data_IF_088850652473
#
_entry.id   IF_088850652473
#
_cell.length_a   1.000
_cell.length_b   1.000
_cell.length_c   1.000
_cell.angle_alpha   90.00
_cell.angle_beta   90.00
_cell.angle_gamma   90.00
#
_symmetry.space_group_name_H-M   'P 1'
#
loop_
_entity.id
_entity.type
_entity.pdbx_description
1 polymer ?
#
# COMPACT_ATOMS: atom_id res chain seq x y z
N UNK A 1 54.49 29.17 -5.13
CA UNK A 1 55.22 27.72 -5.49
C UNK A 1 54.91 26.59 -4.43
N UNK A 2 54.65 25.69 -4.29
CA UNK A 2 53.59 25.00 -3.47
C UNK A 2 55.13 23.35 -3.56
N UNK A 3 55.95 23.36 -2.68
CA UNK A 3 56.82 22.58 -2.50
C UNK A 3 56.53 20.75 -2.66
N UNK A 4 57.08 19.80 -3.70
CA UNK A 4 56.73 18.55 -4.26
C UNK A 4 56.78 17.90 -2.94
N UNK A 5 55.46 17.15 -2.79
CA UNK A 5 55.09 15.91 -1.66
C UNK A 5 55.67 15.10 -2.44
N UNK A 6 56.98 14.34 -1.26
CA UNK A 6 57.83 13.03 -0.98
C UNK A 6 56.73 11.74 -1.32
N UNK A 7 56.23 11.19 -2.58
CA UNK A 7 55.55 10.04 -2.86
C UNK A 7 56.29 8.67 -1.77
N UNK A 8 56.52 8.73 -0.70
CA UNK A 8 56.87 7.83 0.44
C UNK A 8 55.55 7.71 1.45
N UNK A 9 54.23 8.42 0.95
CA UNK A 9 53.40 8.02 2.32
C UNK A 9 52.13 6.75 1.21
N UNK A 10 52.30 6.29 0.02
CA UNK A 10 51.10 5.89 -0.52
C UNK A 10 51.47 3.87 -0.71
N UNK A 11 52.32 3.30 0.54
CA UNK A 11 52.21 1.84 0.09
C UNK A 11 51.37 0.87 0.86
N UNK A 12 50.37 1.49 1.34
CA UNK A 12 49.36 0.78 2.19
C UNK A 12 48.27 1.67 2.63
N UNK A 13 47.54 2.33 1.14
CA UNK A 13 46.39 2.77 1.32
C UNK A 13 45.47 1.81 0.23
N UNK A 14 44.63 0.43 0.53
CA UNK A 14 44.15 0.07 -0.42
C UNK A 14 42.49 1.16 -0.65
N UNK A 15 42.85 1.00 -2.11
CA UNK A 15 41.69 1.32 -2.85
C UNK A 15 40.31 1.16 -2.26
N UNK A 16 39.78 1.90 -1.20
CA UNK A 16 38.25 1.33 -0.56
C UNK A 16 37.00 1.26 -2.02
N UNK A 17 36.73 0.56 -2.80
CA UNK A 17 35.85 0.31 -3.73
C UNK A 17 34.27 1.06 -2.87
N UNK A 18 33.51 2.00 -3.48
CA UNK A 18 32.36 1.83 -2.70
C UNK A 18 31.23 0.96 -2.95
N UNK A 19 31.49 0.03 -1.70
CA UNK A 19 29.88 -0.98 -1.71
C UNK A 19 28.95 -0.17 -1.85
N UNK A 20 27.59 -0.33 -2.75
CA UNK A 20 26.75 0.46 -2.50
C UNK A 20 25.58 -0.43 -1.51
N UNK A 21 25.49 -0.14 -0.16
CA UNK A 21 24.71 -1.10 1.03
C UNK A 21 23.46 -0.35 0.28
N UNK A 22 22.15 -1.23 -0.01
CA UNK A 22 21.13 -0.77 0.50
C UNK A 22 19.90 -0.88 1.53
N UNK A 23 19.99 0.29 2.51
CA UNK A 23 19.16 0.58 3.83
C UNK A 23 17.99 -0.73 3.58
N UNK A 24 17.83 -1.41 4.51
CA UNK A 24 17.33 -2.58 4.63
C UNK A 24 15.59 -1.72 4.66
N UNK A 25 15.45 -0.61 4.95
CA UNK A 25 14.25 0.57 5.32
C UNK A 25 13.41 0.50 3.73
N UNK A 26 14.83 0.85 2.46
CA UNK A 26 14.74 0.86 1.14
C UNK A 26 13.88 -0.60 1.07
N UNK A 27 14.97 -1.66 1.15
CA UNK A 27 14.11 -2.94 0.79
C UNK A 27 12.77 -3.17 0.87
N UNK A 28 12.10 -2.94 2.62
CA UNK A 28 11.34 -2.90 3.21
C UNK A 28 9.75 -2.21 2.15
N UNK A 29 10.45 -0.94 1.59
CA UNK A 29 9.62 0.06 1.00
C UNK A 29 9.27 -0.53 -0.07
N UNK A 30 10.01 -1.16 -0.91
CA UNK A 30 10.22 -1.64 -2.60
C UNK A 30 9.32 -3.03 -2.43
N UNK A 31 9.64 -3.77 -1.40
CA UNK A 31 8.97 -4.88 -0.99
C UNK A 31 7.32 -4.58 -1.04
N UNK A 32 6.99 -3.73 0.04
CA UNK A 32 5.72 -3.73 0.17
C UNK A 32 5.02 -2.84 -1.32
N UNK A 33 5.30 -2.28 -2.32
CA UNK A 33 5.13 -1.71 -3.57
C UNK A 33 4.80 -2.28 -4.32
N UNK A 34 5.76 -3.71 -4.56
CA UNK A 34 5.92 -4.87 -5.13
C UNK A 34 4.79 -5.90 -4.73
N UNK A 35 4.62 -5.99 -3.54
CA UNK A 35 3.58 -6.90 -3.22
C UNK A 35 2.24 -5.95 -3.40
N UNK A 36 1.86 -4.85 -3.46
CA UNK A 36 0.61 -4.25 -3.58
C UNK A 36 0.47 -4.24 -5.37
N UNK A 37 1.38 -3.95 -6.00
CA UNK A 37 0.90 -4.43 -7.73
C UNK A 37 0.63 -5.69 -7.65
N UNK A 38 0.67 -6.89 -6.99
CA UNK A 38 0.51 -8.27 -7.36
C UNK A 38 -1.08 -7.94 -6.71
N UNK A 39 -1.40 -7.31 -5.87
CA UNK A 39 -3.04 -7.10 -5.77
C UNK A 39 -4.34 -7.10 -6.54
N UNK A 40 -4.81 -8.43 -7.16
CA UNK A 40 -5.91 -8.27 -8.33
C UNK A 40 -6.77 -7.40 -8.11
N UNK A 41 -7.62 -7.72 -7.16
CA UNK A 41 -8.59 -7.41 -5.93
C UNK A 41 -9.17 -7.35 -4.73
N UNK A 42 -9.56 -6.44 -4.38
CA UNK A 42 -9.85 -6.12 -2.89
C UNK A 42 -11.27 -6.03 -2.74
N UNK A 43 -11.75 -7.00 -1.86
CA UNK A 43 -13.13 -7.37 -1.20
C UNK A 43 -13.53 -6.63 0.20
N UNK A 44 -14.91 -6.30 0.52
CA UNK A 44 -14.99 -5.23 1.73
C UNK A 44 -16.55 -5.99 1.96
N UNK A 45 -16.89 -6.69 3.24
CA UNK A 45 -17.90 -6.90 3.64
C UNK A 45 -17.80 -6.86 5.25
N UNK A 46 -19.30 -6.62 5.67
CA UNK A 46 -19.73 -6.35 7.28
C UNK A 46 -19.56 -7.44 7.91
N UNK A 47 -19.05 -6.97 8.78
CA UNK A 47 -18.12 -8.40 9.84
C UNK A 47 -20.19 -9.35 10.41
N UNK A 48 -20.96 -9.30 9.65
CA UNK A 48 -22.10 -10.21 10.59
C UNK A 48 -22.97 -9.39 11.83
N UNK A 49 -24.00 -10.08 12.31
CA UNK A 49 -24.76 -9.39 13.67
C UNK A 49 -23.91 -9.06 14.53
N UNK A 50 -24.14 -7.89 14.90
CA UNK A 50 -23.55 -7.42 16.20
C UNK A 50 -22.47 -6.50 15.99
N UNK A 51 -21.44 -6.55 14.74
CA UNK A 51 -20.46 -5.88 14.99
C UNK A 51 -20.31 -4.70 13.75
N UNK A 52 -21.11 -3.70 13.76
CA UNK A 52 -21.81 -2.71 12.17
C UNK A 52 -20.79 -1.69 11.96
N UNK A 53 -19.50 -1.76 12.83
CA UNK A 53 -18.71 -0.86 12.60
C UNK A 53 -17.58 -1.68 12.01
N UNK A 54 -17.30 -3.33 11.99
CA UNK A 54 -16.45 -3.64 11.72
C UNK A 54 -16.72 -4.35 10.39
N UNK A 55 -15.79 -4.51 9.29
CA UNK A 55 -15.26 -4.80 8.08
C UNK A 55 -13.93 -5.88 7.91
N UNK A 56 -15.03 -6.63 7.05
CA UNK A 56 -14.48 -7.90 6.59
C UNK A 56 -13.20 -7.71 5.27
N UNK A 57 -12.07 -7.39 5.43
CA UNK A 57 -11.44 -6.79 4.01
C UNK A 57 -10.27 -8.30 3.33
N UNK A 58 -10.82 -8.63 2.35
CA UNK A 58 -10.56 -9.67 1.32
C UNK A 58 -9.61 -9.12 0.51
N UNK A 59 -8.00 -9.69 0.32
CA UNK A 59 -7.43 -9.29 -0.19
C UNK A 59 -6.73 -10.38 -1.44
N UNK A 60 -7.44 -10.52 -2.46
CA UNK A 60 -6.67 -11.10 -3.37
C UNK A 60 -5.66 -11.22 -3.81
N UNK A 61 -4.49 -11.68 -4.64
CA UNK A 61 -3.28 -11.60 -4.91
C UNK A 61 -2.70 -12.55 -5.85
N UNK A 62 -2.11 -12.04 -7.21
CA UNK A 62 -1.47 -13.22 -8.03
C UNK A 62 -0.19 -14.33 -6.75
N UNK A 63 -0.53 -14.50 -6.38
CA UNK A 63 0.25 -16.11 -6.08
C UNK A 63 0.71 -17.06 -7.19
N UNK A 64 1.81 -16.64 -8.10
CA UNK A 64 2.60 -17.67 -8.68
C UNK A 64 2.92 -19.08 -8.21
N UNK A 65 2.19 -19.27 -7.20
CA UNK A 65 2.22 -21.27 -6.96
C UNK A 65 1.16 -21.44 -6.81
N UNK A 66 0.40 -21.94 -7.86
CA UNK A 66 -0.71 -22.76 -7.62
C UNK A 66 -0.30 -24.47 -7.98
N UNK A 67 0.15 -24.69 -7.24
CA UNK A 67 0.20 -26.46 -8.15
C UNK A 67 -1.28 -26.90 -8.54
N UNK A 68 -0.45 -27.49 -10.14
CA UNK A 68 -1.90 -27.75 -10.82
C UNK A 68 -1.68 -29.64 -10.30
N UNK A 69 -2.99 -29.07 -9.62
CA UNK A 69 -3.87 -30.71 -9.12
C UNK A 69 -5.24 -30.39 -9.23
N UNK A 70 -6.26 -29.72 -10.19
CA UNK A 70 -7.51 -30.76 -10.41
C UNK A 70 -7.77 -29.83 -11.80
N UNK A 71 -8.54 -31.15 -12.46
CA UNK A 71 -9.07 -30.85 -14.03
C UNK A 71 -10.65 -30.56 -13.67
N UNK A 72 -10.83 -30.40 -14.59
CA UNK A 72 -12.50 -30.26 -15.00
C UNK A 72 -13.22 -28.48 -15.03
N UNK A 73 -13.45 -28.27 -16.29
CA UNK A 73 -14.41 -27.77 -17.38
C UNK A 73 -15.27 -26.16 -16.39
N UNK A 74 -15.08 -25.34 -17.53
CA UNK A 74 -16.47 -24.36 -17.71
C UNK A 74 -17.44 -23.55 -16.87
N UNK A 75 -17.00 -22.46 -16.64
CA UNK A 75 -18.01 -21.55 -16.90
C UNK A 75 -17.42 -19.88 -16.71
N UNK A 76 -17.61 -19.36 -17.92
CA UNK A 76 -17.03 -17.40 -17.39
C UNK A 76 -18.18 -16.80 -16.72
N UNK A 77 -17.69 -16.98 -15.34
CA UNK A 77 -18.99 -15.98 -14.35
C UNK A 77 -17.86 -15.57 -12.91
N UNK A 78 -17.31 -14.44 -12.98
CA UNK A 78 -17.19 -13.88 -11.79
C UNK A 78 -16.03 -14.55 -10.95
N UNK A 79 -14.83 -14.86 -11.79
CA UNK A 79 -13.59 -16.00 -11.49
C UNK A 79 -13.10 -15.23 -9.93
N UNK A 80 -13.24 -14.02 -9.21
CA UNK A 80 -13.11 -13.61 -8.10
C UNK A 80 -13.83 -13.72 -6.59
N UNK A 81 -14.75 -14.53 -7.21
CA UNK A 81 -15.60 -15.23 -5.85
C UNK A 81 -15.42 -16.39 -5.95
N UNK A 82 -14.66 -17.49 -6.51
CA UNK A 82 -14.68 -18.43 -6.19
C UNK A 82 -12.89 -18.73 -5.83
N UNK A 83 -11.83 -17.88 -6.12
CA UNK A 83 -10.93 -17.87 -5.46
C UNK A 83 -10.50 -17.46 -3.91
N UNK A 84 -9.77 -18.42 -3.45
CA UNK A 84 -9.52 -17.62 -1.93
C UNK A 84 -8.65 -16.93 -2.26
N UNK A 85 -9.17 -15.84 -0.81
CA UNK A 85 -8.68 -14.63 -0.47
C UNK A 85 -6.92 -15.10 -0.15
N UNK A 86 -6.15 -14.15 -0.38
CA UNK A 86 -4.54 -14.27 -0.34
C UNK A 86 -4.23 -13.79 1.69
N UNK A 87 -5.55 -12.87 2.12
CA UNK A 87 -5.43 -12.24 3.19
C UNK A 87 -6.90 -12.06 3.72
N UNK A 88 -7.25 -12.32 4.69
CA UNK A 88 -8.36 -11.96 5.71
C UNK A 88 -8.63 -11.47 6.26
N UNK A 89 -8.39 -10.18 6.61
CA UNK A 89 -8.41 -9.11 8.18
C UNK A 89 -9.45 -8.53 8.81
N UNK A 90 -9.73 -8.30 9.62
CA UNK A 90 -10.69 -7.19 10.27
C UNK A 90 -10.62 -5.93 10.36
N UNK A 91 -11.20 -5.15 10.28
CA UNK A 91 -10.74 -3.66 10.66
C UNK A 91 -12.31 -3.02 10.44
N UNK A 92 -11.86 -1.97 11.76
CA UNK A 92 -12.97 -0.76 12.25
C UNK A 92 -13.38 0.47 11.01
N UNK A 93 -14.46 1.00 10.77
CA UNK A 93 -14.58 1.82 10.15
C UNK A 93 -13.46 3.33 10.31
N UNK A 94 -13.01 3.46 11.77
CA UNK A 94 -12.13 4.37 12.48
C UNK A 94 -10.97 3.97 11.72
N UNK A 95 -10.36 2.79 11.57
CA UNK A 95 -8.68 2.17 10.92
C UNK A 95 -9.19 2.65 9.35
N UNK A 96 -9.83 3.08 8.92
CA UNK A 96 -10.24 3.32 7.57
C UNK A 96 -9.91 4.63 7.11
N UNK A 97 -10.69 5.13 8.13
CA UNK A 97 -10.56 7.05 8.59
C UNK A 97 -9.13 7.22 9.31
N UNK A 98 -8.42 6.30 9.74
CA UNK A 98 -7.14 6.61 10.43
C UNK A 98 -6.19 6.30 9.42
N UNK A 99 -6.17 5.57 8.12
CA UNK A 99 -5.55 4.87 7.46
C UNK A 99 -5.53 6.89 6.01
N UNK A 100 -6.91 6.88 5.95
CA UNK A 100 -6.88 7.84 5.00
C UNK A 100 -6.56 9.31 5.67
N UNK A 101 -6.42 9.46 6.88
CA UNK A 101 -5.60 10.89 7.27
C UNK A 101 -4.45 10.54 7.40
N UNK A 102 -3.62 9.69 8.01
CA UNK A 102 -2.13 9.41 7.94
C UNK A 102 -1.99 9.33 6.63
N UNK A 103 -1.80 8.95 5.54
CA UNK A 103 -1.76 9.24 3.52
C UNK A 103 -1.70 10.13 3.41
N UNK A 104 -3.24 11.22 3.73
CA UNK A 104 -3.32 12.63 3.36
C UNK A 104 -2.43 13.11 3.85
N UNK A 105 -1.79 13.19 5.60
CA UNK A 105 -0.83 14.34 5.90
C UNK A 105 0.42 13.81 5.39
N UNK A 106 0.83 12.72 5.35
CA UNK A 106 2.00 12.13 4.26
C UNK A 106 2.08 13.22 3.24
N UNK A 107 1.21 13.31 2.06
CA UNK A 107 0.99 13.31 1.24
C UNK A 107 0.63 14.92 0.72
N UNK A 108 0.17 15.42 2.16
CA UNK A 108 -0.10 17.29 1.91
C UNK A 108 1.36 17.64 2.15
N UNK A 109 2.20 17.07 3.35
CA UNK A 109 3.64 17.33 3.75
C UNK A 109 4.69 17.25 2.80
N UNK A 110 4.50 16.18 1.84
CA UNK A 110 5.77 15.89 0.77
C UNK A 110 6.01 16.50 -0.07
N UNK A 111 5.10 17.75 -0.52
CA UNK A 111 5.54 18.88 -1.60
C UNK A 111 5.16 20.23 -1.02
N UNK A 112 6.27 21.22 -1.50
CA UNK A 112 5.96 22.64 -0.80
C UNK A 112 5.36 23.65 -1.94
N UNK A 113 5.49 23.08 -3.08
CA UNK A 113 4.59 23.85 -4.30
C UNK A 113 3.73 23.12 -5.41
N UNK A 114 4.17 22.30 -6.01
CA UNK A 114 4.19 21.14 -6.93
C UNK A 114 4.09 19.94 -6.74
N UNK A 115 2.84 19.20 -6.35
CA UNK A 115 2.62 17.54 -5.81
C UNK A 115 3.02 17.11 -7.08
N UNK A 116 3.68 15.92 -7.19
CA UNK A 116 4.09 14.54 -8.22
C UNK A 116 2.15 14.24 -8.24
N UNK A 117 2.16 13.08 -9.48
CA UNK A 117 1.18 13.09 -9.76
C UNK A 117 0.53 11.46 -8.68
N UNK A 118 1.07 11.22 -7.83
CA UNK A 118 1.01 10.26 -7.16
C UNK A 118 -0.20 11.42 -6.06
N UNK A 119 0.80 12.19 -5.48
CA UNK A 119 0.16 13.27 -4.03
C UNK A 119 -1.36 14.20 -4.67
N UNK A 120 -0.67 14.53 -6.02
CA UNK A 120 -1.90 15.69 -6.50
C UNK A 120 -2.99 14.35 -6.63
N UNK A 121 -3.14 13.40 -7.07
CA UNK A 121 -4.34 12.28 -7.45
C UNK A 121 -4.78 11.75 -5.96
N UNK A 122 -4.14 11.38 -4.90
CA UNK A 122 -4.47 11.27 -3.81
C UNK A 122 -5.30 12.65 -3.26
N UNK A 123 -4.38 13.58 -3.36
CA UNK A 123 -5.24 14.96 -2.75
C UNK A 123 -6.84 14.90 -2.91
N UNK A 124 -6.77 14.98 -4.74
CA UNK A 124 -8.32 14.56 -5.80
C UNK A 124 -9.26 13.63 -5.23
N UNK A 125 -8.10 12.49 -4.67
CA UNK A 125 -9.18 11.44 -4.02
C UNK A 125 -10.07 11.63 -2.64
N UNK A 126 -9.27 12.67 -2.09
CA UNK A 126 -9.54 12.89 -0.89
C UNK A 126 -10.83 13.69 -0.58
N UNK A 127 -10.82 14.79 -1.87
CA UNK A 127 -11.76 15.54 -1.73
C UNK A 127 -12.52 15.03 -2.50
N UNK A 128 -12.82 14.25 -4.25
CA UNK A 128 -14.12 13.84 -4.86
C UNK A 128 -13.65 12.51 -4.91
N UNK A 129 -13.19 11.79 -3.95
CA UNK A 129 -13.41 10.27 -4.08
C UNK A 129 -14.29 9.38 -3.39
N UNK A 130 -13.73 8.35 -3.08
CA UNK A 130 -14.64 7.61 -1.96
C UNK A 130 -14.40 7.97 -0.69
N UNK A 131 -15.07 8.50 0.45
CA UNK A 131 -14.37 9.04 1.65
C UNK A 131 -14.98 7.87 3.18
N UNK A 132 -14.48 7.42 3.21
CA UNK A 132 -14.47 6.19 4.42
C UNK A 132 -15.14 7.23 6.35
N UNK A 133 -14.55 8.91 6.11
CA UNK A 133 -14.95 9.96 6.93
C UNK A 133 -16.15 10.65 6.70
N UNK A 134 -16.75 10.18 5.43
CA UNK A 134 -17.83 11.10 4.89
C UNK A 134 -18.99 11.09 5.83
N UNK A 135 -20.03 12.07 5.93
CA UNK A 135 -21.12 12.43 6.87
C UNK A 135 -21.94 11.37 6.55
N UNK A 136 -22.02 11.02 5.34
CA UNK A 136 -23.22 10.06 4.78
C UNK A 136 -22.59 8.61 5.36
N UNK A 137 -21.57 8.09 5.49
CA UNK A 137 -21.17 6.96 5.77
C UNK A 137 -21.65 6.46 6.94
N UNK A 138 -21.66 7.20 8.16
CA UNK A 138 -22.45 6.80 9.24
C UNK A 138 -24.16 6.43 9.57
N UNK A 139 -24.59 7.21 8.24
CA UNK A 139 -26.27 7.22 7.58
C UNK A 139 -26.14 5.89 6.85
N UNK A 140 -25.18 5.31 6.14
CA UNK A 140 -25.26 4.38 5.10
C UNK A 140 -25.52 2.94 5.60
N UNK A 141 -26.49 2.19 5.16
CA UNK A 141 -26.65 0.91 5.92
C UNK A 141 -25.20 0.09 5.58
N UNK A 142 -25.16 -0.72 6.12
CA UNK A 142 -23.50 -1.87 6.11
C UNK A 142 -23.74 -2.28 4.42
N UNK A 143 -24.45 -2.53 3.54
CA UNK A 143 -23.73 -2.72 1.77
C UNK A 143 -23.21 -1.44 1.70
N UNK A 144 -23.77 -0.28 1.98
CA UNK A 144 -23.20 0.92 1.12
C UNK A 144 -22.17 1.14 1.94
N UNK A 145 -21.96 1.32 3.22
CA UNK A 145 -20.93 1.38 4.14
C UNK A 145 -19.51 0.41 3.65
N UNK A 146 -19.89 -0.65 3.00
CA UNK A 146 -18.78 -1.72 2.34
C UNK A 146 -18.55 -1.10 1.06
N UNK A 147 -19.27 -1.11 0.34
CA UNK A 147 -19.25 -0.65 -0.87
C UNK A 147 -18.34 0.85 -1.16
N UNK A 148 -18.55 1.79 0.00
CA UNK A 148 -18.09 2.96 -0.03
C UNK A 148 -16.57 2.48 0.56
N UNK A 149 -16.24 1.59 1.72
CA UNK A 149 -14.45 1.75 1.74
C UNK A 149 -13.98 1.11 0.78
N UNK A 150 -14.62 -0.13 0.41
CA UNK A 150 -13.94 -1.02 -0.68
C UNK A 150 -13.47 -0.09 -2.08
N UNK A 151 -14.65 1.03 -2.52
CA UNK A 151 -13.82 2.23 -3.44
C UNK A 151 -12.66 2.52 -2.97
N UNK A 152 -13.03 2.92 -1.78
CA UNK A 152 -11.43 4.07 -1.11
C UNK A 152 -10.27 3.29 -1.12
N UNK A 153 -10.49 1.69 -0.80
CA UNK A 153 -9.29 1.09 -1.37
C UNK A 153 -8.75 0.93 -2.78
N UNK A 154 -9.81 0.25 -3.74
CA UNK A 154 -9.19 0.63 -4.66
C UNK A 154 -9.10 1.70 -5.53
N UNK A 155 -9.21 3.17 -5.37
CA UNK A 155 -9.12 3.96 -5.80
C UNK A 155 -7.90 4.37 -5.19
N UNK A 156 -7.38 4.29 -3.89
CA UNK A 156 -5.82 4.83 -3.42
C UNK A 156 -4.92 3.47 -3.92
N UNK A 157 -5.39 2.30 -4.21
CA UNK A 157 -4.53 0.99 -4.85
C UNK A 157 -4.24 1.50 -6.47
N UNK A 158 -5.09 2.15 -6.81
CA UNK A 158 -4.75 2.21 -8.24
C UNK A 158 -4.36 3.32 -8.31
N UNK A 159 -3.78 4.35 -7.33
CA UNK A 159 -2.55 5.32 -7.52
C UNK A 159 -1.51 4.58 -7.07
N UNK A 160 -0.80 3.86 -5.76
CA UNK A 160 0.25 3.52 -5.89
C UNK A 160 0.83 2.34 -7.13
N UNK A 161 -0.25 1.52 -7.89
CA UNK A 161 0.47 1.20 -8.67
C UNK A 161 1.13 1.69 -9.76
N UNK A 162 0.82 3.09 -10.11
CA UNK A 162 1.17 3.44 -11.10
C UNK A 162 2.82 4.84 -10.41
N UNK A 163 3.23 4.59 -8.92
CA UNK A 163 4.70 4.80 -8.49
C UNK A 163 5.44 3.89 -9.32
N UNK A 164 6.29 4.69 -9.66
CA UNK A 164 7.88 3.88 -10.48
C UNK A 164 8.37 3.59 -8.44
N UNK A 165 8.86 2.82 -8.94
CA UNK A 165 9.86 1.78 -7.71
C UNK A 165 11.12 2.49 -7.49
N UNK A 166 11.33 4.09 -8.09
CA UNK A 166 12.21 5.06 -7.38
C UNK A 166 11.88 6.16 -6.43
N UNK A 167 10.75 5.54 -6.02
CA UNK A 167 9.91 6.73 -5.35
C UNK A 167 10.72 7.98 -4.67
N UNK A 168 10.18 9.33 -5.51
CA UNK A 168 10.83 10.45 -5.60
C UNK A 168 10.18 11.66 -4.12
N UNK A 169 9.58 11.12 -3.86
CA UNK A 169 8.80 11.94 -2.43
C UNK A 169 8.52 11.11 -1.31
N UNK A 170 8.03 11.34 0.29
CA UNK A 170 7.80 10.89 1.10
C UNK A 170 6.44 10.04 0.96
N UNK A 171 5.38 10.87 0.19
CA UNK A 171 4.13 10.42 -0.24
C UNK A 171 3.89 8.97 -1.07
N UNK A 172 5.04 8.88 -1.90
CA UNK A 172 5.74 7.57 -2.86
C UNK A 172 6.06 6.47 -2.24
N UNK A 173 7.28 6.92 -1.15
CA UNK A 173 7.82 6.34 -0.39
C UNK A 173 7.33 5.43 0.84
N UNK A 174 6.66 6.55 1.67
CA UNK A 174 5.28 5.68 3.10
C UNK A 174 4.09 5.59 2.85
N UNK A 175 3.37 6.18 1.66
CA UNK A 175 2.04 5.72 1.68
C UNK A 175 2.16 4.35 1.00
N UNK A 176 2.50 3.56 0.04
CA UNK A 176 2.75 2.17 0.19
C UNK A 176 2.57 1.15 1.59
N UNK A 177 3.59 1.82 2.07
CA UNK A 177 4.36 0.79 3.08
C UNK A 177 2.59 1.24 3.79
N UNK A 178 2.26 2.47 4.52
CA UNK A 178 1.27 1.93 5.31
C UNK A 178 -0.30 1.69 4.70
N UNK A 179 -0.40 1.44 3.40
CA UNK A 179 -1.74 0.30 2.98
C UNK A 179 -1.08 -0.68 2.64
N UNK A 180 -0.24 -1.43 2.45
CA UNK A 180 0.37 -2.37 2.63
C UNK A 180 0.45 -2.94 4.02
N UNK A 181 0.76 -2.86 5.09
CA UNK A 181 0.57 -2.83 6.59
C UNK A 181 -0.90 -3.20 7.17
N UNK A 182 -1.61 -1.76 6.71
CA UNK A 182 -3.47 -1.91 6.43
C UNK A 182 -3.75 -3.46 5.99
N UNK A 183 -3.29 -3.60 4.60
CA UNK A 183 -3.89 -4.46 4.47
C UNK A 183 -3.55 -6.01 4.75
N UNK A 184 -2.10 -6.27 4.80
CA UNK A 184 -1.75 -7.70 5.47
C UNK A 184 -1.31 -7.67 6.60
N UNK A 185 -1.02 -7.18 6.79
CA UNK A 185 -1.06 -7.38 8.85
C UNK A 185 -2.14 -7.50 9.70
N UNK A 186 -2.25 -8.12 10.42
CA UNK A 186 -3.10 -8.21 11.40
C UNK A 186 -3.32 -7.02 12.50
N UNK A 187 -4.65 -6.64 12.90
CA UNK A 187 -4.30 -5.82 13.93
C UNK A 187 -3.89 -6.60 15.61
N UNK A 188 -3.05 -7.49 15.62
CA UNK A 188 -2.72 -8.49 16.47
C UNK A 188 -1.22 -8.37 16.67
N UNK A 189 -0.06 -7.86 15.74
CA UNK A 189 0.92 -7.14 15.89
C UNK A 189 1.17 -5.93 16.23
N UNK A 190 0.90 -5.76 17.95
CA UNK A 190 1.65 -4.49 18.53
C UNK A 190 2.17 -5.54 20.15
N UNK A 191 3.28 -5.18 19.87
CA UNK A 191 4.27 -5.64 20.50
C UNK A 191 3.83 -4.70 22.14
#
# INVERSE_FOLDING_TARGET
MLPPLSNKLGSNLQLLVPTTITPTIMSAQRNALLELKKVDAIQVRCAGKGKKDWLVVEVFADSASSDPASDDCEEVQDDARLRRPTVRIERTLLEFVALRNKVYNIVHDAHYSEPCEFCAGFMDQVVFGANPDGLLVGLLGGKRLARTVEKFLDEVLSLIVRIDSRGCCSGQTSAPQIVHTFLFNGANEAA
#
